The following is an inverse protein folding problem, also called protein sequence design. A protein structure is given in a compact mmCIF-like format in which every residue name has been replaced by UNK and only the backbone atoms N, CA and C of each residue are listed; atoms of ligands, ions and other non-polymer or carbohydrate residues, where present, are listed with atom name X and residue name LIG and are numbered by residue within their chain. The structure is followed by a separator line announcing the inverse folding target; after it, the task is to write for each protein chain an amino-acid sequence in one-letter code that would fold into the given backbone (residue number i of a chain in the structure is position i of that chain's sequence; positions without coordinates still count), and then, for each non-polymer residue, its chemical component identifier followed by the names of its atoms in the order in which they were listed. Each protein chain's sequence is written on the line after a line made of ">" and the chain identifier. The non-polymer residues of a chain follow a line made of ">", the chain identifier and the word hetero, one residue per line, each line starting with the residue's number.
data_IF_373661671313
#
_entry.id   IF_373661671313
#
_cell.length_a   1.000
_cell.length_b   1.000
_cell.length_c   1.000
_cell.angle_alpha   90.00
_cell.angle_beta   90.00
_cell.angle_gamma   90.00
#
_symmetry.space_group_name_H-M   'P 1'
#
loop_
_entity.id
_entity.type
_entity.pdbx_description
1 polymer ?
#
# COMPACT_ATOMS: atom_id res chain seq x y z
N UNK A 1 -35.29 90.26 77.22
CA UNK A 1 -34.00 89.31 77.31
C UNK A 1 -34.78 88.07 77.43
N UNK A 2 -34.22 87.11 76.64
CA UNK A 2 -34.67 85.21 76.20
C UNK A 2 -35.57 84.40 77.04
N UNK A 3 -36.22 83.40 76.64
CA UNK A 3 -36.18 82.51 76.85
C UNK A 3 -37.11 81.71 75.63
N UNK A 4 -36.34 80.71 75.26
CA UNK A 4 -36.96 79.69 74.62
C UNK A 4 -37.25 78.47 75.01
N UNK A 5 -38.67 77.95 74.69
CA UNK A 5 -38.98 76.36 74.71
C UNK A 5 -39.29 75.90 73.79
N UNK A 6 -38.62 75.28 72.72
CA UNK A 6 -38.87 74.28 72.19
C UNK A 6 -40.05 73.47 71.50
N UNK A 7 -40.14 73.68 70.08
CA UNK A 7 -40.66 72.72 69.37
C UNK A 7 -40.70 71.35 69.01
N UNK A 8 -41.30 70.55 69.48
CA UNK A 8 -40.96 69.23 69.98
C UNK A 8 -40.96 68.67 68.45
N UNK A 9 -40.24 67.66 67.81
CA UNK A 9 -39.47 67.02 66.35
C UNK A 9 -40.56 65.76 66.18
N UNK A 10 -41.69 66.11 65.30
CA UNK A 10 -42.36 64.88 65.53
C UNK A 10 -41.28 63.70 65.14
N UNK A 11 -41.37 62.47 66.08
CA UNK A 11 -40.87 60.86 65.81
C UNK A 11 -42.06 60.00 64.90
N UNK A 12 -41.09 59.44 63.66
CA UNK A 12 -41.82 58.38 63.20
C UNK A 12 -42.20 57.64 64.06
N UNK A 13 -42.73 56.96 64.30
CA UNK A 13 -43.54 55.99 65.40
C UNK A 13 -44.04 55.21 64.30
N UNK A 14 -43.40 53.68 64.52
CA UNK A 14 -44.29 52.54 64.12
C UNK A 14 -45.86 52.31 64.31
N UNK A 15 -46.53 52.32 63.58
CA UNK A 15 -47.74 52.22 63.78
C UNK A 15 -47.91 50.45 63.38
N UNK A 16 -48.32 49.73 64.28
CA UNK A 16 -48.56 48.20 64.55
C UNK A 16 -50.15 47.88 63.50
N UNK A 17 -49.81 46.87 62.77
CA UNK A 17 -51.44 46.66 62.62
C UNK A 17 -52.45 46.54 62.86
N UNK A 18 -52.59 46.16 64.20
CA UNK A 18 -53.52 46.69 65.27
C UNK A 18 -54.05 47.99 65.34
N UNK A 19 -53.26 48.71 64.94
CA UNK A 19 -53.79 50.44 65.21
C UNK A 19 -53.95 50.40 64.28
N UNK A 20 -54.13 50.30 63.18
CA UNK A 20 -54.85 50.78 61.79
C UNK A 20 -56.46 49.93 61.76
N UNK A 21 -57.14 51.15 61.87
CA UNK A 21 -58.82 51.27 62.17
C UNK A 21 -59.11 50.81 60.47
N UNK A 22 -60.16 51.11 60.06
CA UNK A 22 -60.82 49.94 58.66
C UNK A 22 -60.43 51.37 57.59
N UNK A 23 -59.43 50.54 56.59
CA UNK A 23 -58.16 51.26 55.44
C UNK A 23 -59.76 50.94 54.36
N UNK A 24 -59.79 52.44 54.35
CA UNK A 24 -60.68 52.16 53.00
C UNK A 24 -59.86 52.73 51.59
N UNK A 25 -59.71 52.34 50.27
CA UNK A 25 -59.51 52.74 49.43
C UNK A 25 -59.74 53.87 48.53
N UNK A 26 -58.56 54.60 48.57
CA UNK A 26 -58.89 55.99 48.00
C UNK A 26 -58.82 56.35 46.40
N UNK A 27 -60.20 56.03 46.26
CA UNK A 27 -60.83 56.36 44.69
C UNK A 27 -60.64 57.99 44.19
N UNK A 28 -60.03 58.86 43.80
CA UNK A 28 -60.07 59.70 42.95
C UNK A 28 -61.45 60.40 42.55
N UNK A 29 -62.58 60.90 42.25
CA UNK A 29 -63.44 61.05 41.20
C UNK A 29 -62.50 61.86 40.40
N UNK A 30 -63.50 61.64 39.11
CA UNK A 30 -62.98 62.30 37.43
C UNK A 30 -63.57 63.57 38.06
N UNK A 31 -62.43 64.58 37.99
CA UNK A 31 -62.43 65.67 37.54
C UNK A 31 -62.28 66.48 36.22
N UNK A 32 -63.71 66.56 35.82
CA UNK A 32 -63.71 66.77 34.18
C UNK A 32 -64.61 65.88 33.00
N UNK A 33 -64.83 65.92 31.87
CA UNK A 33 -65.51 65.16 30.96
C UNK A 33 -64.80 63.90 30.25
N UNK A 34 -65.09 62.99 30.66
CA UNK A 34 -64.46 61.77 30.47
C UNK A 34 -64.46 61.84 29.11
N UNK A 35 -63.01 61.78 28.19
CA UNK A 35 -63.21 61.45 26.82
C UNK A 35 -62.23 60.30 26.68
N UNK A 36 -62.87 58.58 26.49
CA UNK A 36 -61.85 57.64 26.48
C UNK A 36 -61.26 57.56 25.59
N UNK A 37 -59.45 57.81 25.98
CA UNK A 37 -58.63 57.49 25.72
C UNK A 37 -58.15 55.88 25.43
N UNK A 38 -58.34 55.11 24.43
CA UNK A 38 -58.35 53.76 24.27
C UNK A 38 -56.64 53.66 24.06
N UNK A 39 -56.01 53.73 25.32
CA UNK A 39 -54.47 53.12 25.31
C UNK A 39 -54.11 51.73 24.54
N UNK A 40 -53.90 51.41 23.35
CA UNK A 40 -53.48 50.17 22.82
C UNK A 40 -52.35 50.00 23.58
N UNK A 41 -52.46 49.03 24.52
CA UNK A 41 -50.96 47.85 25.27
C UNK A 41 -50.59 47.57 24.30
N UNK A 42 -49.40 47.49 23.77
CA UNK A 42 -48.44 46.77 23.49
C UNK A 42 -48.44 45.77 24.78
N UNK A 43 -48.81 44.20 24.18
CA UNK A 43 -48.56 43.69 25.01
C UNK A 43 -46.56 43.18 25.74
N UNK A 44 -46.40 43.40 26.66
CA UNK A 44 -44.89 43.28 26.96
C UNK A 44 -44.87 41.54 26.71
N UNK A 45 -43.90 41.21 26.54
CA UNK A 45 -43.66 39.70 26.06
C UNK A 45 -43.52 39.02 27.48
N UNK A 46 -44.54 37.78 27.84
CA UNK A 46 -44.30 37.16 28.85
C UNK A 46 -43.28 36.69 29.14
N UNK A 47 -42.94 36.85 30.30
CA UNK A 47 -41.36 36.01 31.11
C UNK A 47 -42.06 34.60 31.07
N UNK A 48 -40.39 34.08 30.07
CA UNK A 48 -40.81 32.75 30.04
C UNK A 48 -40.54 31.90 31.60
N UNK A 49 -41.53 30.80 31.21
CA UNK A 49 -41.53 30.10 32.88
C UNK A 49 -39.91 29.47 33.16
N UNK A 50 -39.74 30.28 34.40
CA UNK A 50 -38.32 29.77 34.70
C UNK A 50 -37.98 28.39 35.40
N UNK A 51 -37.72 27.91 34.10
CA UNK A 51 -37.52 26.27 34.90
C UNK A 51 -36.35 26.01 36.06
N UNK A 52 -36.76 25.07 36.66
CA UNK A 52 -36.46 24.53 37.79
C UNK A 52 -34.90 24.08 37.59
N UNK A 53 -33.84 24.82 38.59
CA UNK A 53 -32.60 24.64 38.84
C UNK A 53 -32.03 23.05 38.51
N UNK A 54 -33.04 22.11 39.13
CA UNK A 54 -32.56 20.63 38.68
C UNK A 54 -32.84 20.43 37.76
N UNK A 55 -33.60 20.53 37.06
CA UNK A 55 -33.99 20.06 35.62
C UNK A 55 -32.98 20.54 34.34
N UNK A 56 -32.63 21.67 34.49
CA UNK A 56 -31.77 22.69 33.42
C UNK A 56 -30.45 22.08 33.74
N UNK A 57 -29.44 21.91 35.25
CA UNK A 57 -28.66 20.53 35.84
C UNK A 57 -28.62 19.27 35.33
N UNK A 58 -30.04 18.60 34.71
CA UNK A 58 -29.88 17.74 34.23
C UNK A 58 -30.04 17.49 32.61
N UNK A 59 -30.35 18.57 32.22
CA UNK A 59 -30.51 18.93 30.98
C UNK A 59 -28.89 18.79 30.35
N UNK A 60 -28.20 20.19 31.16
CA UNK A 60 -26.94 20.29 31.22
C UNK A 60 -25.73 18.87 30.93
N UNK A 61 -26.33 17.88 31.76
CA UNK A 61 -25.52 16.92 31.52
C UNK A 61 -25.48 16.00 30.64
N UNK A 62 -26.89 15.78 30.17
CA UNK A 62 -27.53 14.55 29.39
C UNK A 62 -26.96 15.48 27.83
N UNK A 63 -27.00 16.69 27.79
CA UNK A 63 -26.17 17.20 26.60
C UNK A 63 -25.22 17.21 26.81
N UNK A 64 -24.62 18.12 27.59
CA UNK A 64 -22.60 17.44 27.57
C UNK A 64 -21.81 15.96 27.71
N UNK A 65 -23.24 15.24 28.30
CA UNK A 65 -22.60 13.63 27.63
C UNK A 65 -22.69 13.00 26.42
N UNK A 66 -23.99 13.42 25.71
CA UNK A 66 -23.64 13.67 24.32
C UNK A 66 -23.47 13.98 23.24
N UNK A 67 -22.84 15.36 23.61
CA UNK A 67 -21.16 16.01 23.11
C UNK A 67 -20.19 15.63 23.35
N UNK A 68 -20.03 15.23 24.60
CA UNK A 68 -18.72 14.48 24.97
C UNK A 68 -18.21 13.03 24.30
N UNK A 69 -19.30 12.16 24.18
CA UNK A 69 -19.14 11.13 23.25
C UNK A 69 -18.97 11.29 22.04
N UNK A 70 -20.33 11.88 21.20
CA UNK A 70 -19.72 12.52 19.90
C UNK A 70 -18.85 12.50 19.59
N UNK A 71 -17.68 13.94 20.55
CA UNK A 71 -16.06 13.97 20.05
C UNK A 71 -15.16 13.32 20.65
N UNK A 72 -15.59 12.25 21.27
CA UNK A 72 -15.02 11.21 21.86
C UNK A 72 -14.34 10.01 20.85
N UNK A 73 -15.78 9.88 20.52
CA UNK A 73 -16.22 8.94 19.06
C UNK A 73 -14.97 9.58 17.91
N UNK A 74 -15.63 10.95 17.62
CA UNK A 74 -14.46 11.39 16.49
C UNK A 74 -13.06 11.40 16.39
N UNK A 75 -12.72 11.90 17.95
CA UNK A 75 -11.28 11.69 18.40
C UNK A 75 -10.91 10.73 17.95
N UNK A 76 -11.25 9.60 18.72
CA UNK A 76 -11.02 8.01 18.34
C UNK A 76 -10.56 7.39 17.33
N UNK A 77 -11.70 8.26 16.44
CA UNK A 77 -11.80 7.01 14.74
C UNK A 77 -10.45 7.97 13.92
N UNK A 78 -10.57 9.08 14.43
CA UNK A 78 -9.45 9.96 13.69
C UNK A 78 -7.92 9.93 13.96
N UNK A 79 -7.55 9.41 15.19
CA UNK A 79 -6.41 9.48 15.89
C UNK A 79 -6.03 7.21 15.43
N UNK A 80 -7.08 6.38 15.21
CA UNK A 80 -7.50 5.36 15.19
C UNK A 80 -6.94 5.41 13.39
N UNK A 81 -7.25 5.84 12.42
CA UNK A 81 -7.31 5.88 11.30
C UNK A 81 -5.67 6.53 11.06
N UNK A 82 -5.02 7.43 12.00
CA UNK A 82 -3.44 7.93 11.69
C UNK A 82 -2.29 6.95 11.75
N UNK A 83 -2.83 6.51 12.89
CA UNK A 83 -2.21 4.76 14.11
C UNK A 83 -2.31 3.72 12.34
N UNK A 84 -3.40 3.34 12.19
CA UNK A 84 -3.12 2.61 10.65
C UNK A 84 -2.62 3.24 9.68
N UNK A 85 -2.81 4.30 9.23
CA UNK A 85 -2.13 4.77 8.01
C UNK A 85 -0.39 4.81 8.24
N UNK A 86 0.12 5.34 9.54
CA UNK A 86 1.39 5.40 9.97
C UNK A 86 2.00 3.95 9.80
N UNK A 87 1.16 2.90 10.46
CA UNK A 87 1.42 1.54 10.47
C UNK A 87 1.97 0.82 8.75
N UNK A 88 0.70 1.31 7.82
CA UNK A 88 0.85 1.09 6.73
C UNK A 88 1.74 1.63 5.99
N UNK A 89 2.26 2.76 6.10
CA UNK A 89 3.40 3.56 4.86
C UNK A 89 4.66 3.54 5.63
N UNK A 90 4.48 3.16 7.16
CA UNK A 90 5.86 2.67 7.43
C UNK A 90 5.82 1.30 7.45
N UNK A 91 5.99 0.57 8.55
CA UNK A 91 6.23 -1.18 8.51
C UNK A 91 5.68 -1.32 8.09
N UNK A 92 4.18 -1.46 7.12
CA UNK A 92 3.82 -2.38 6.07
C UNK A 92 4.57 -2.02 4.98
N UNK A 93 5.22 -1.02 4.42
CA UNK A 93 5.58 -0.66 2.80
C UNK A 93 7.24 -1.27 2.95
N UNK A 94 7.96 -0.93 4.44
CA UNK A 94 9.27 -1.48 4.31
C UNK A 94 9.07 -3.16 4.47
N UNK A 95 8.22 -3.87 5.13
CA UNK A 95 8.24 -5.47 5.29
C UNK A 95 7.73 -5.82 3.78
N UNK A 96 6.86 -5.51 2.97
CA UNK A 96 6.43 -5.55 1.79
C UNK A 96 7.61 -5.42 0.54
N UNK A 97 8.48 -4.65 1.20
CA UNK A 97 9.67 -4.00 -0.13
C UNK A 97 10.65 -5.16 0.26
N UNK A 98 10.67 -5.43 1.68
CA UNK A 98 12.05 -6.43 1.53
C UNK A 98 11.52 -7.97 1.30
N UNK A 99 10.36 -7.95 1.63
CA UNK A 99 9.51 -9.42 0.73
C UNK A 99 10.05 -9.47 -0.55
N UNK A 100 9.68 -8.05 -1.24
CA UNK A 100 9.27 -7.94 -2.59
C UNK A 100 11.32 -8.26 -3.01
N UNK A 101 11.86 -7.67 -2.61
CA UNK A 101 13.74 -8.13 -2.63
C UNK A 101 13.87 -9.61 -2.85
N UNK A 102 13.67 -10.18 -1.31
CA UNK A 102 14.00 -11.89 -1.28
C UNK A 102 13.08 -12.43 -2.41
N UNK A 103 12.03 -12.27 -2.82
CA UNK A 103 11.27 -13.19 -3.81
C UNK A 103 12.29 -12.49 -5.35
N UNK A 104 12.14 -11.48 -4.99
CA UNK A 104 13.32 -11.27 -6.79
C UNK A 104 14.51 -12.17 -6.56
N UNK A 105 15.30 -11.55 -5.35
CA UNK A 105 16.43 -12.56 -5.32
C UNK A 105 16.24 -13.84 -5.69
N UNK A 106 15.48 -14.74 -5.36
CA UNK A 106 14.97 -15.74 -5.50
C UNK A 106 14.83 -16.27 -7.12
N UNK A 107 13.98 -15.99 -7.16
CA UNK A 107 13.51 -15.70 -9.01
C UNK A 107 14.75 -16.04 -9.78
N UNK A 108 15.80 -14.75 -9.50
CA UNK A 108 16.86 -14.38 -10.17
C UNK A 108 17.88 -15.73 -10.04
N UNK A 109 17.94 -16.30 -8.93
CA UNK A 109 18.60 -17.50 -8.25
C UNK A 109 18.26 -18.94 -9.15
N UNK A 110 16.87 -18.53 -9.22
CA UNK A 110 16.50 -20.07 -10.08
C UNK A 110 16.94 -19.63 -11.29
N UNK A 111 16.47 -18.42 -12.11
CA UNK A 111 16.93 -18.35 -13.16
C UNK A 111 18.00 -18.70 -13.62
N UNK A 112 19.02 -18.59 -12.71
CA UNK A 112 20.53 -19.24 -12.91
C UNK A 112 21.08 -20.54 -12.74
N UNK A 113 20.12 -21.31 -11.67
CA UNK A 113 20.28 -22.40 -11.85
C UNK A 113 19.72 -23.57 -12.85
N UNK A 114 18.83 -22.98 -13.10
CA UNK A 114 18.28 -23.29 -14.86
C UNK A 114 19.15 -23.28 -15.97
N UNK A 115 19.91 -22.47 -15.90
CA UNK A 115 20.99 -21.70 -16.97
C UNK A 115 22.41 -22.47 -16.51
N UNK A 116 22.71 -23.18 -15.61
CA UNK A 116 23.95 -23.60 -15.35
C UNK A 116 23.31 -25.10 -15.14
N UNK A 117 22.47 -25.53 -15.04
CA UNK A 117 21.94 -26.99 -14.80
C UNK A 117 21.67 -27.34 -16.31
N UNK A 118 20.79 -26.86 -17.38
CA UNK A 118 20.77 -26.86 -18.80
C UNK A 118 22.81 -26.98 -19.73
N UNK A 119 23.65 -26.08 -18.99
CA UNK A 119 25.00 -25.83 -19.35
C UNK A 119 26.08 -27.48 -19.17
N UNK A 120 25.36 -27.99 -17.92
CA UNK A 120 25.97 -29.40 -17.40
C UNK A 120 25.53 -30.62 -18.22
N UNK A 121 23.99 -30.37 -18.18
CA UNK A 121 23.58 -31.29 -18.87
C UNK A 121 24.26 -31.30 -20.33
N UNK A 122 24.34 -30.11 -21.48
CA UNK A 122 24.97 -30.01 -22.29
C UNK A 122 26.13 -31.00 -22.80
N UNK A 123 26.99 -30.44 -21.95
CA UNK A 123 28.55 -31.13 -21.42
C UNK A 123 28.70 -32.44 -21.04
N UNK A 124 27.60 -32.68 -20.31
CA UNK A 124 27.33 -34.09 -20.10
C UNK A 124 26.84 -35.03 -21.40
N UNK A 125 25.88 -34.51 -22.17
CA UNK A 125 25.84 -34.98 -23.34
C UNK A 125 26.37 -35.21 -24.24
N UNK A 126 27.36 -33.85 -24.98
CA UNK A 126 28.32 -33.76 -25.64
C UNK A 126 29.42 -34.58 -25.14
N UNK A 127 30.30 -34.95 -24.00
CA UNK A 127 31.03 -35.65 -23.40
C UNK A 127 31.04 -37.42 -23.52
N UNK A 128 29.23 -37.80 -23.19
CA UNK A 128 28.76 -38.70 -23.71
C UNK A 128 28.55 -39.37 -25.17
N UNK A 129 28.30 -38.25 -26.03
CA UNK A 129 28.36 -38.13 -27.77
C UNK A 129 29.92 -38.61 -28.09
N UNK A 130 31.10 -37.66 -27.73
CA UNK A 130 31.96 -37.98 -27.84
C UNK A 130 32.89 -39.70 -27.10
N UNK A 131 32.66 -39.64 -26.27
CA UNK A 131 33.13 -41.02 -25.52
C UNK A 131 32.50 -42.07 -26.64
N UNK A 132 31.09 -42.33 -26.74
CA UNK A 132 30.34 -43.19 -27.88
C UNK A 132 31.26 -43.15 -29.35
N UNK A 133 31.39 -42.03 -29.72
CA UNK A 133 31.83 -42.02 -31.45
C UNK A 133 33.21 -42.37 -31.30
N UNK A 134 34.31 -41.56 -30.07
CA UNK A 134 35.13 -42.67 -29.96
C UNK A 134 35.41 -44.13 -30.07
N UNK A 135 34.50 -44.70 -29.25
CA UNK A 135 34.14 -46.36 -28.87
C UNK A 135 33.73 -46.80 -30.19
N UNK A 136 33.03 -46.54 -30.91
CA UNK A 136 32.76 -46.49 -32.37
C UNK A 136 33.79 -47.07 -33.11
N UNK A 137 34.36 -45.97 -33.51
CA UNK A 137 35.31 -45.77 -33.78
C UNK A 137 36.50 -46.64 -34.13
N UNK A 138 36.75 -46.47 -32.71
CA UNK A 138 38.02 -47.66 -32.31
C UNK A 138 37.33 -49.20 -32.63
N UNK A 139 36.26 -49.50 -32.64
CA UNK A 139 35.98 -50.99 -32.62
C UNK A 139 35.13 -51.20 -34.16
N UNK A 140 34.99 -49.95 -35.00
CA UNK A 140 34.67 -50.34 -36.36
C UNK A 140 35.54 -49.06 -37.23
N UNK A 141 36.66 -48.53 -37.63
CA UNK A 141 37.04 -47.90 -38.51
C UNK A 141 36.43 -47.75 -39.97
N UNK A 142 36.24 -48.62 -40.46
CA UNK A 142 35.06 -48.83 -41.68
C UNK A 142 34.01 -47.67 -41.30
N UNK A 143 33.45 -47.27 -40.14
CA UNK A 143 32.49 -46.09 -40.03
C UNK A 143 32.52 -44.89 -40.62
N UNK A 144 34.31 -44.70 -40.54
CA UNK A 144 33.96 -43.19 -41.38
C UNK A 144 34.30 -43.39 -42.82
N UNK A 145 34.54 -44.14 -43.33
CA UNK A 145 34.07 -44.29 -44.90
C UNK A 145 33.56 -43.36 -46.11
N UNK A 146 32.18 -43.37 -45.27
CA UNK A 146 30.82 -43.00 -45.54
C UNK A 146 31.05 -41.44 -45.49
N UNK A 147 31.59 -40.64 -44.29
CA UNK A 147 31.92 -39.83 -43.47
C UNK A 147 32.94 -38.93 -44.81
N UNK A 148 33.92 -39.80 -44.81
CA UNK A 148 34.96 -39.20 -45.85
C UNK A 148 34.63 -38.98 -47.47
N UNK A 149 33.65 -39.69 -47.36
CA UNK A 149 32.63 -39.85 -49.08
C UNK A 149 32.32 -38.76 -48.95
N UNK A 150 31.26 -37.88 -48.33
CA UNK A 150 30.28 -37.51 -48.44
C UNK A 150 31.13 -35.53 -48.19
N UNK A 151 32.01 -35.87 -47.17
CA UNK A 151 33.00 -34.54 -47.26
C UNK A 151 33.84 -34.31 -48.59
N UNK A 152 34.29 -35.59 -49.30
CA UNK A 152 34.92 -35.44 -50.30
C UNK A 152 34.14 -35.36 -51.68
N UNK A 153 33.06 -35.69 -51.51
CA UNK A 153 32.14 -34.99 -52.36
C UNK A 153 31.42 -33.59 -52.63
N UNK A 154 31.59 -33.25 -51.70
CA UNK A 154 31.35 -31.59 -51.38
C UNK A 154 32.65 -30.84 -51.96
N UNK A 155 33.55 -31.06 -51.41
CA UNK A 155 35.46 -30.96 -52.60
C UNK A 155 35.56 -30.99 -53.47
N UNK A 156 35.14 -32.44 -54.21
CA UNK A 156 35.10 -32.41 -55.74
C UNK A 156 34.21 -31.54 -56.54
N UNK A 157 33.17 -31.30 -56.32
CA UNK A 157 32.34 -30.25 -56.64
C UNK A 157 32.95 -28.86 -57.41
N UNK A 158 34.18 -28.41 -56.45
CA UNK A 158 35.07 -27.39 -56.41
C UNK A 158 36.01 -27.35 -57.64
N UNK A 159 36.71 -28.72 -57.79
CA UNK A 159 37.83 -28.82 -58.73
C UNK A 159 38.87 -28.75 -58.78
N UNK A 160 38.91 -28.34 -56.88
CA UNK A 160 40.52 -28.32 -56.38
C UNK A 160 41.09 -29.47 -55.83
N UNK A 161 42.56 -29.01 -56.07
CA UNK A 161 43.32 -30.29 -55.04
C UNK A 161 43.59 -29.88 -53.49
N UNK A 162 43.32 -31.21 -53.04
CA UNK A 162 43.13 -31.48 -51.26
C UNK A 162 44.06 -32.60 -51.29
N UNK A 163 44.58 -32.39 -49.66
CA UNK A 163 45.09 -32.91 -49.04
C UNK A 163 44.49 -33.70 -47.91
N UNK A 164 43.96 -34.57 -47.92
CA UNK A 164 43.82 -35.78 -46.33
C UNK A 164 44.52 -35.89 -46.08
N UNK A 165 44.43 -35.83 -44.57
CA UNK A 165 45.10 -36.06 -43.36
C UNK A 165 44.40 -36.62 -42.82
N UNK A 166 44.79 -38.13 -42.49
CA UNK A 166 44.78 -39.00 -40.97
C UNK A 166 45.03 -39.56 -40.31
N UNK A 167 44.72 -40.42 -39.21
CA UNK A 167 45.69 -40.90 -38.47
C UNK A 167 46.13 -42.05 -39.02
N UNK A 168 47.23 -42.74 -39.07
CA UNK A 168 48.05 -43.87 -39.96
C UNK A 168 47.55 -45.42 -39.48
N UNK A 169 46.99 -45.24 -38.46
CA UNK A 169 45.85 -46.54 -38.56
C UNK A 169 44.69 -46.44 -39.60
N UNK A 170 43.81 -45.25 -39.25
CA UNK A 170 42.79 -45.13 -40.14
C UNK A 170 42.95 -45.70 -41.98
N UNK A 171 44.61 -44.61 -42.34
CA UNK A 171 44.91 -44.89 -43.36
C UNK A 171 45.46 -45.94 -43.85
N UNK A 172 46.22 -47.26 -43.15
CA UNK A 172 45.94 -47.89 -43.32
C UNK A 172 44.77 -49.15 -43.81
N UNK A 173 44.09 -48.96 -43.26
CA UNK A 173 41.99 -49.52 -43.58
C UNK A 173 41.92 -49.16 -44.57
N UNK A 174 41.84 -47.68 -44.82
CA UNK A 174 40.87 -46.82 -45.73
C UNK A 174 41.30 -46.30 -46.94
N UNK A 175 42.57 -46.03 -46.70
CA UNK A 175 43.27 -45.61 -48.59
C UNK A 175 42.63 -46.39 -49.47
N UNK A 176 42.92 -47.73 -49.46
CA UNK A 176 42.60 -48.46 -50.78
C UNK A 176 40.89 -48.27 -50.95
N UNK A 177 40.33 -48.51 -50.47
CA UNK A 177 38.52 -48.42 -50.49
C UNK A 177 38.36 -46.75 -50.99
N UNK A 178 39.08 -45.84 -50.66
CA UNK A 178 38.56 -44.63 -50.91
C UNK A 178 39.06 -43.77 -52.38
N UNK A 179 40.53 -44.62 -52.61
CA UNK A 179 41.26 -44.46 -53.79
C UNK A 179 40.36 -45.40 -54.78
N UNK A 180 39.45 -46.37 -54.71
CA UNK A 180 39.09 -47.06 -55.75
C UNK A 180 37.89 -46.34 -55.88
N UNK A 181 37.33 -45.47 -54.80
CA UNK A 181 35.87 -44.37 -54.79
C UNK A 181 36.09 -43.31 -55.48
N UNK A 182 37.34 -42.74 -55.26
CA UNK A 182 37.56 -41.16 -56.04
C UNK A 182 39.06 -41.10 -56.73
N UNK A 183 39.00 -42.08 -57.95
CA UNK A 183 40.25 -41.92 -58.50
C UNK A 183 40.78 -40.72 -59.35
N UNK A 184 40.44 -39.70 -58.36
CA UNK A 184 40.98 -38.20 -58.60
C UNK A 184 42.45 -38.01 -58.69
N UNK A 185 43.51 -37.37 -59.75
CA UNK A 185 44.75 -37.41 -59.18
C UNK A 185 45.07 -36.02 -58.80
N UNK A 186 44.30 -35.87 -58.07
CA UNK A 186 44.29 -33.89 -57.25
C UNK A 186 44.15 -34.54 -56.08
N UNK A 187 44.08 -35.67 -55.41
CA UNK A 187 44.19 -36.27 -54.05
C UNK A 187 45.05 -36.83 -53.34
N UNK A 188 45.77 -35.85 -52.45
CA UNK A 188 47.12 -36.39 -51.75
C UNK A 188 46.43 -37.15 -50.08
N UNK A 189 47.01 -37.83 -50.26
CA UNK A 189 46.64 -38.68 -48.88
C UNK A 189 48.04 -38.85 -47.90
N UNK A 190 47.92 -38.39 -46.44
CA UNK A 190 48.99 -37.90 -45.73
C UNK A 190 48.76 -38.21 -43.85
N UNK A 191 49.69 -39.08 -43.67
CA UNK A 191 49.77 -39.55 -41.93
C UNK A 191 49.68 -37.83 -41.58
N UNK A 192 48.98 -37.96 -40.18
CA UNK A 192 48.78 -36.98 -39.34
C UNK A 192 49.05 -37.38 -37.71
N UNK A 193 50.03 -37.33 -37.53
CA UNK A 193 50.70 -37.82 -35.77
C UNK A 193 50.35 -36.66 -34.73
#
# INVERSE_FOLDING_TARGET
>A
MSDKRSVPRAQSRFIRSEELGEVSEWRFGAVGPVVPVVVEVVAEPEPEPEEPEHVRLDRAWADGHVAGLAQGLAEATLEGNQKLDDFVQGQGAETAHSLAELLNAMQARLAQVEQDMARQVLALACGLARQIVRRELTVDTAALEPVIREALGMLVMDGKAAVIKLHPQDLEVLEAPLKVAFPLPTLTWLPDV
#
